data_IF_714538088966
#
_entry.id   IF_714538088966
#
_cell.length_a   1.000
_cell.length_b   1.000
_cell.length_c   1.000
_cell.angle_alpha   90.00
_cell.angle_beta   90.00
_cell.angle_gamma   90.00
#
_symmetry.space_group_name_H-M   'P 1'
#
loop_
_entity.id
_entity.type
_entity.pdbx_description
1 polymer ?
#
# COMPACT_ATOMS: atom_id res chain seq x y z
N UNK A 1 -7.88 8.44 27.74
CA UNK A 1 -8.09 7.59 26.19
C UNK A 1 -9.05 8.56 25.32
N UNK A 2 -8.51 8.89 24.50
CA UNK A 2 -9.88 9.66 23.39
C UNK A 2 -10.60 7.66 23.12
N UNK A 3 -11.94 8.29 22.87
CA UNK A 3 -12.88 7.01 22.31
C UNK A 3 -12.06 5.96 20.91
N UNK A 4 -11.65 6.66 20.09
CA UNK A 4 -10.71 5.94 18.87
C UNK A 4 -9.70 4.90 19.30
N UNK A 5 -9.15 5.61 21.12
CA UNK A 5 -7.95 4.93 21.27
C UNK A 5 -8.50 3.83 22.20
N UNK A 6 -9.46 4.03 22.61
CA UNK A 6 -10.23 2.64 23.42
C UNK A 6 -11.17 1.70 22.44
N UNK A 7 -11.23 2.34 21.38
CA UNK A 7 -12.52 1.17 20.55
C UNK A 7 -10.78 0.56 19.65
N UNK A 8 -9.86 1.15 19.50
CA UNK A 8 -8.61 0.48 18.68
C UNK A 8 -8.31 -0.88 19.68
N UNK A 9 -7.92 -0.09 20.76
CA UNK A 9 -7.45 -1.06 22.44
C UNK A 9 -8.22 -2.65 22.56
N UNK A 10 -9.32 -2.54 22.80
CA UNK A 10 -10.52 -3.45 22.80
C UNK A 10 -10.54 -4.11 21.66
N UNK A 11 -10.79 -3.98 20.42
CA UNK A 11 -11.26 -4.49 19.73
C UNK A 11 -10.02 -5.44 18.70
N UNK A 12 -8.71 -4.77 19.23
CA UNK A 12 -7.39 -5.36 18.93
C UNK A 12 -6.98 -6.59 19.95
N UNK A 13 -7.20 -6.00 20.84
CA UNK A 13 -7.24 -7.38 22.29
C UNK A 13 -8.23 -8.27 22.14
N UNK A 14 -9.77 -8.00 21.77
CA UNK A 14 -10.52 -9.23 21.37
C UNK A 14 -10.00 -10.04 19.92
N UNK A 15 -9.30 -9.58 19.06
CA UNK A 15 -8.83 -10.17 17.75
C UNK A 15 -7.64 -11.36 18.57
N UNK A 16 -6.98 -10.83 19.52
CA UNK A 16 -5.66 -11.22 20.23
C UNK A 16 -6.32 -12.68 21.60
N UNK A 17 -7.79 -12.66 21.25
CA UNK A 17 -8.55 -13.49 22.67
C UNK A 17 -8.36 -12.78 24.03
N UNK A 18 -8.15 -11.40 23.87
CA UNK A 18 -7.60 -11.05 25.63
C UNK A 18 -8.85 -9.75 25.63
N UNK A 19 -8.99 -9.28 26.80
CA UNK A 19 -9.60 -7.87 27.09
C UNK A 19 -8.70 -6.86 27.20
N UNK A 20 -9.63 -5.35 26.85
CA UNK A 20 -8.19 -4.30 26.73
C UNK A 20 -7.61 -4.32 28.19
N UNK A 21 -8.11 -4.64 29.32
CA UNK A 21 -7.07 -4.79 30.56
C UNK A 21 -6.51 -5.55 30.61
N UNK A 22 -6.67 -7.07 30.23
CA UNK A 22 -5.74 -7.81 30.25
C UNK A 22 -4.36 -7.64 29.33
N UNK A 23 -5.04 -7.24 28.42
CA UNK A 23 -3.48 -6.58 26.97
C UNK A 23 -2.69 -5.69 28.38
N UNK A 24 -3.69 -4.39 28.38
CA UNK A 24 -2.72 -3.09 29.51
C UNK A 24 -1.81 -3.30 30.57
N UNK A 25 -2.17 -5.04 30.64
CA UNK A 25 -1.31 -5.67 31.86
C UNK A 25 -0.16 -6.01 31.35
N UNK A 26 -0.31 -6.72 30.13
CA UNK A 26 0.62 -7.29 29.68
C UNK A 26 2.07 -6.09 28.87
N UNK A 27 1.12 -4.87 28.29
CA UNK A 27 2.46 -4.80 28.02
C UNK A 27 3.27 -3.78 29.44
N UNK A 28 2.37 -3.54 30.21
CA UNK A 28 2.91 -3.15 31.52
C UNK A 28 3.94 -3.90 31.81
N UNK A 29 4.10 -4.90 31.74
CA UNK A 29 4.80 -6.24 32.29
C UNK A 29 5.67 -6.27 31.12
N UNK A 30 6.08 -6.42 30.35
CA UNK A 30 6.55 -6.28 29.47
C UNK A 30 7.05 -5.10 28.51
N UNK A 31 6.82 -4.29 28.11
CA UNK A 31 7.59 -2.61 27.82
C UNK A 31 7.99 -1.92 29.12
N UNK A 32 9.24 -0.95 28.34
CA UNK A 32 9.70 -0.10 29.46
C UNK A 32 8.99 0.84 30.28
N UNK A 33 9.10 0.91 31.53
CA UNK A 33 8.83 1.55 32.25
C UNK A 33 8.30 3.38 31.47
N UNK A 34 9.23 4.17 30.96
CA UNK A 34 9.17 5.24 30.09
C UNK A 34 8.05 4.77 29.32
N UNK A 35 7.39 4.28 28.83
CA UNK A 35 6.21 3.94 27.86
C UNK A 35 5.34 3.62 28.51
N UNK A 36 4.95 2.80 29.99
CA UNK A 36 3.59 2.61 30.39
C UNK A 36 2.46 3.52 30.19
N UNK A 37 2.57 4.86 30.33
CA UNK A 37 1.31 5.64 30.53
C UNK A 37 1.09 6.69 29.00
N UNK A 38 2.37 6.49 28.12
CA UNK A 38 1.91 6.44 26.69
C UNK A 38 0.70 5.70 25.87
N UNK A 39 -0.14 6.30 25.75
CA UNK A 39 -1.52 5.75 24.97
C UNK A 39 -0.99 5.35 23.68
N UNK A 40 -0.21 5.87 22.71
CA UNK A 40 0.29 5.80 21.55
C UNK A 40 1.07 4.50 21.55
N UNK A 41 2.09 4.29 22.75
CA UNK A 41 2.76 3.15 22.48
C UNK A 41 1.97 2.03 23.02
N UNK A 42 0.43 2.21 23.64
CA UNK A 42 -0.34 1.03 24.11
C UNK A 42 -0.79 0.60 22.70
N UNK A 43 -1.79 1.64 22.08
CA UNK A 43 -2.46 1.29 20.75
C UNK A 43 -1.86 0.63 19.81
N UNK A 44 0.27 1.40 19.59
CA UNK A 44 0.86 0.43 18.63
C UNK A 44 0.86 -1.40 19.43
N UNK A 45 1.05 -1.20 20.59
CA UNK A 45 1.04 -2.94 21.02
C UNK A 45 0.30 -3.84 20.75
N UNK A 46 -1.12 -2.95 20.72
CA UNK A 46 -1.97 -3.72 21.02
C UNK A 46 -2.07 -3.79 19.44
N UNK A 47 -2.56 -2.91 18.30
CA UNK A 47 -2.34 -3.54 16.98
C UNK A 47 -0.95 -4.07 16.45
N UNK A 48 -0.07 -4.12 16.51
CA UNK A 48 1.77 -4.65 15.87
C UNK A 48 1.74 -6.12 16.29
N UNK A 49 1.25 -6.55 17.87
CA UNK A 49 0.68 -7.92 18.62
C UNK A 49 -0.04 -8.69 17.49
N UNK A 50 -1.24 -7.95 17.30
CA UNK A 50 -2.27 -8.82 16.33
C UNK A 50 -1.98 -9.12 14.77
N UNK A 51 -0.77 -8.02 14.49
CA UNK A 51 -0.56 -8.18 13.05
C UNK A 51 0.80 -8.74 12.70
N UNK A 52 1.81 -9.31 13.41
CA UNK A 52 2.37 -9.57 13.69
C UNK A 52 2.55 -11.52 13.41
N UNK A 53 1.07 -11.67 13.87
CA UNK A 53 0.48 -13.19 13.96
C UNK A 53 0.93 -14.00 12.49
N UNK A 54 0.72 -12.90 11.59
CA UNK A 54 0.35 -13.42 10.21
C UNK A 54 2.07 -12.80 9.15
N UNK A 55 2.42 -13.81 8.42
CA UNK A 55 3.45 -13.49 7.88
C UNK A 55 3.51 -13.87 6.24
N UNK A 56 2.07 -13.59 5.69
CA UNK A 56 1.57 -12.67 4.27
C UNK A 56 2.06 -11.93 3.48
N UNK A 57 2.59 -12.02 2.39
CA UNK A 57 2.79 -10.35 1.70
C UNK A 57 1.73 -9.13 1.77
N UNK A 58 0.45 -9.90 2.03
CA UNK A 58 -0.80 -9.17 2.02
C UNK A 58 -1.68 -9.76 3.47
N UNK A 59 -1.96 -9.08 4.50
CA UNK A 59 -2.59 -9.29 5.38
C UNK A 59 -4.20 -9.72 4.91
N UNK A 60 -4.71 -10.76 5.57
CA UNK A 60 -5.86 -11.39 4.92
C UNK A 60 -7.11 -10.86 5.34
N UNK A 61 -7.08 -10.39 6.06
CA UNK A 61 -8.51 -9.61 7.24
C UNK A 61 -8.18 -8.43 6.50
N UNK A 62 -7.41 -7.56 5.32
CA UNK A 62 -7.96 -6.33 4.70
C UNK A 62 -9.15 -6.40 4.05
N UNK A 63 -9.77 -7.77 2.95
CA UNK A 63 -10.17 -8.01 2.78
C UNK A 63 -11.57 -7.63 3.36
N UNK A 64 -11.45 -7.53 4.47
CA UNK A 64 -12.59 -6.84 5.21
C UNK A 64 -12.85 -5.46 5.54
N UNK A 65 -14.23 -4.85 5.16
CA UNK A 65 -14.20 -3.49 5.33
C UNK A 65 -14.68 -3.27 7.08
N UNK A 66 -14.91 -4.03 7.86
CA UNK A 66 -14.57 -3.45 9.16
C UNK A 66 -13.23 -3.86 10.14
N UNK A 67 -12.12 -4.54 9.25
CA UNK A 67 -10.87 -4.34 9.80
C UNK A 67 -10.42 -3.27 9.06
N UNK A 68 -10.48 -3.26 7.70
CA UNK A 68 -9.95 -1.58 7.44
C UNK A 68 -10.32 -0.52 8.12
N UNK A 69 -12.06 -0.06 8.29
CA UNK A 69 -12.24 1.01 9.61
C UNK A 69 -11.11 0.76 10.54
N UNK A 70 -11.13 -0.03 10.83
CA UNK A 70 -10.23 -0.34 12.37
C UNK A 70 -9.26 -0.37 12.16
N UNK A 71 -8.29 0.03 10.97
CA UNK A 71 -7.00 0.43 11.19
C UNK A 71 -7.19 1.93 10.67
N UNK A 72 -8.14 2.03 10.27
CA UNK A 72 -8.36 3.98 10.11
C UNK A 72 -8.44 4.75 11.68
N UNK A 73 -9.63 4.27 12.43
CA UNK A 73 -9.73 4.11 13.86
C UNK A 73 -8.44 4.44 14.31
N UNK A 74 -7.48 3.22 14.07
CA UNK A 74 -6.44 3.31 15.18
C UNK A 74 -5.64 4.33 14.32
N UNK A 75 -5.36 4.72 12.72
CA UNK A 75 -4.36 5.53 12.88
C UNK A 75 -5.05 7.19 13.69
N UNK A 76 -6.31 7.11 13.72
CA UNK A 76 -7.20 8.47 14.96
C UNK A 76 -6.86 8.37 15.93
N UNK A 77 -6.73 7.10 16.65
CA UNK A 77 -6.30 6.87 17.86
C UNK A 77 -4.74 7.24 18.39
N UNK A 78 -4.02 7.07 16.93
CA UNK A 78 -2.62 7.66 17.17
C UNK A 78 -2.13 8.70 17.11
N UNK A 79 -3.19 9.58 16.26
CA UNK A 79 -2.79 11.02 15.94
C UNK A 79 -3.47 11.87 17.39
N UNK A 80 -4.37 11.07 17.78
CA UNK A 80 -4.82 11.97 19.29
C UNK A 80 -5.27 10.90 20.02
N UNK A 81 -4.48 10.37 20.73
CA UNK A 81 -4.99 9.26 22.07
C UNK A 81 -5.28 9.66 23.28
N UNK A 82 -5.67 10.97 23.13
CA UNK A 82 -5.77 11.53 24.33
C UNK A 82 -7.08 12.50 23.98
N UNK A 83 -8.06 12.65 25.11
CA UNK A 83 -9.53 13.36 25.28
C UNK A 83 -8.77 14.82 25.89
N UNK A 84 -9.11 15.69 25.29
CA UNK A 84 -8.41 17.00 25.89
C UNK A 84 -9.84 17.74 26.04
N UNK A 85 -10.58 17.49 25.57
CA UNK A 85 -11.92 17.68 26.27
C UNK A 85 -12.50 16.85 26.99
N UNK A 86 -12.93 16.77 28.20
CA UNK A 86 -13.90 16.48 29.30
C UNK A 86 -15.34 16.38 29.20
N UNK A 87 -15.89 16.59 28.05
CA UNK A 87 -16.76 16.38 27.85
C UNK A 87 -17.92 14.63 28.46
N UNK A 88 -18.75 15.19 29.15
CA UNK A 88 -19.17 13.80 30.15
C UNK A 88 -20.18 13.40 28.89
N UNK A 89 -20.61 13.89 27.85
CA UNK A 89 -21.56 13.68 27.07
C UNK A 89 -20.84 13.12 25.38
N UNK A 90 -19.77 12.85 25.47
CA UNK A 90 -18.93 12.12 24.35
C UNK A 90 -19.59 10.67 24.38
N UNK A 91 -20.84 10.40 24.11
CA UNK A 91 -21.09 8.67 24.53
C UNK A 91 -20.71 7.92 23.15
N UNK A 92 -20.43 6.89 23.81
CA UNK A 92 -20.58 5.92 21.76
C UNK A 92 -21.84 6.04 20.95
N UNK A 93 -23.05 6.19 21.88
CA UNK A 93 -23.74 6.49 21.22
C UNK A 93 -23.47 7.71 19.56
N UNK A 94 -22.82 8.84 19.92
CA UNK A 94 -22.97 10.03 19.21
C UNK A 94 -21.04 9.95 18.36
N UNK A 95 -20.70 8.28 18.47
CA UNK A 95 -19.31 8.34 18.29
C UNK A 95 -19.38 8.25 16.43
N UNK A 96 -18.46 9.09 15.65
CA UNK A 96 -18.72 8.91 13.99
C UNK A 96 -16.97 9.62 13.86
N UNK A 97 -16.47 8.68 12.85
CA UNK A 97 -15.15 8.52 12.07
C UNK A 97 -15.21 9.35 10.94
N UNK A 98 -16.47 9.82 10.52
CA UNK A 98 -17.14 10.68 9.06
C UNK A 98 -16.62 12.04 9.43
N UNK A 99 -16.02 12.07 8.62
CA UNK A 99 -15.68 13.63 8.36
C UNK A 99 -14.03 14.24 9.30
N UNK A 100 -13.44 12.95 9.85
CA UNK A 100 -12.49 13.21 10.88
C UNK A 100 -11.15 12.34 9.45
N UNK A 101 -10.10 13.20 9.84
CA UNK A 101 -8.87 12.91 9.10
C UNK A 101 -7.64 12.09 9.92
N UNK A 102 -7.02 11.57 9.60
CA UNK A 102 -5.63 10.84 9.55
C UNK A 102 -4.65 12.02 9.10
N UNK A 103 -3.90 12.12 9.77
CA UNK A 103 -2.63 12.99 9.25
C UNK A 103 -1.05 11.91 9.42
N UNK A 104 -0.57 12.62 8.51
CA UNK A 104 0.46 11.88 8.10
C UNK A 104 1.56 11.12 9.02
N UNK A 105 1.55 11.49 9.97
CA UNK A 105 2.74 10.64 11.17
C UNK A 105 1.80 9.64 11.30
N UNK A 106 0.62 9.52 11.77
CA UNK A 106 -0.34 8.08 11.86
C UNK A 106 0.04 7.28 10.84
N UNK A 107 0.13 7.56 9.97
CA UNK A 107 -0.26 7.00 8.39
C UNK A 107 1.23 6.19 8.21
N UNK A 108 2.17 7.07 8.52
CA UNK A 108 3.62 6.30 8.74
C UNK A 108 3.76 5.55 9.43
N UNK A 109 3.36 5.46 10.49
CA UNK A 109 3.44 4.48 11.79
C UNK A 109 2.65 3.40 11.50
N UNK A 110 1.63 3.69 11.35
CA UNK A 110 0.31 2.14 11.72
C UNK A 110 0.19 1.61 9.84
N UNK A 111 -0.24 2.21 8.95
CA UNK A 111 -0.14 2.02 7.80
C UNK A 111 1.30 0.49 7.28
N UNK A 112 2.38 1.07 7.33
CA UNK A 112 3.28 -0.05 6.88
C UNK A 112 3.65 -1.00 7.78
N UNK A 113 2.78 -1.34 9.12
CA UNK A 113 2.85 -2.65 9.98
C UNK A 113 1.94 -3.27 9.70
N UNK A 114 1.05 -2.98 8.44
CA UNK A 114 -0.26 -4.07 8.12
C UNK A 114 0.98 -4.34 6.92
N UNK A 115 1.00 -5.40 6.31
CA UNK A 115 1.29 -6.17 4.66
C UNK A 115 0.53 -6.16 4.02
N UNK A 116 1.67 -5.63 2.84
CA UNK A 116 0.58 -5.19 1.68
C UNK A 116 0.42 -3.84 1.62
N UNK A 117 -0.03 -3.24 2.59
CA UNK A 117 -0.54 -1.67 2.48
C UNK A 117 0.65 -0.70 2.18
N UNK A 118 1.50 -0.12 2.61
CA UNK A 118 2.65 0.49 2.09
C UNK A 118 3.94 0.41 2.40
N UNK A 119 4.79 0.84 2.20
CA UNK A 119 6.28 0.06 2.55
C UNK A 119 6.38 1.57 3.17
N UNK A 120 7.51 1.47 4.80
CA UNK A 120 8.29 2.56 5.98
C UNK A 120 8.75 3.50 5.41
N UNK A 121 9.47 3.07 4.25
CA UNK A 121 10.77 3.96 3.55
C UNK A 121 9.99 5.25 2.74
N UNK A 122 8.74 4.81 2.38
CA UNK A 122 7.87 5.40 0.96
C UNK A 122 6.58 6.07 1.36
N UNK A 123 6.05 5.47 2.88
CA UNK A 123 4.78 6.03 3.10
C UNK A 123 4.23 7.40 3.49
N UNK A 124 5.38 8.44 3.46
CA UNK A 124 5.70 9.55 3.44
C UNK A 124 4.83 9.98 1.70
N UNK A 125 5.36 9.84 1.24
CA UNK A 125 5.28 9.85 -0.28
C UNK A 125 4.06 9.34 -0.86
N UNK A 126 3.69 8.24 -0.27
CA UNK A 126 2.47 7.43 -0.65
C UNK A 126 1.04 8.41 0.61
N UNK A 127 1.19 8.82 1.41
CA UNK A 127 0.30 9.49 2.09
C UNK A 127 0.12 11.08 1.03
N UNK A 128 1.33 11.51 0.83
CA UNK A 128 1.20 12.51 0.11
C UNK A 128 -0.01 13.07 -0.87
N UNK A 129 0.68 11.19 -1.87
CA UNK A 129 0.02 11.16 -3.38
C UNK A 129 -1.60 11.06 -3.40
N UNK A 130 -1.88 10.34 -2.28
CA UNK A 130 -3.36 10.41 -1.80
C UNK A 130 -4.16 11.46 -1.44
N UNK A 131 -3.78 12.34 -0.80
CA UNK A 131 -3.86 13.04 0.07
C UNK A 131 -3.83 14.50 -0.65
N UNK A 132 -2.77 14.50 -1.89
CA UNK A 132 -2.97 15.87 -2.53
C UNK A 132 -2.52 16.91 -1.56
N UNK A 133 -3.96 18.10 -1.89
CA UNK A 133 -3.79 19.26 -1.64
C UNK A 133 -5.04 19.52 -0.11
N UNK A 134 -5.53 18.49 0.01
CA UNK A 134 -6.39 17.95 1.21
C UNK A 134 -5.59 17.93 2.46
N UNK A 135 -6.27 18.43 3.65
CA UNK A 135 -5.61 18.24 4.90
C UNK A 135 -5.27 17.12 5.78
N UNK A 136 -5.44 16.09 5.24
CA UNK A 136 -5.26 14.55 5.31
C UNK A 136 -6.32 13.55 5.46
N UNK A 137 -6.17 12.26 5.13
CA UNK A 137 -6.57 11.48 4.31
C UNK A 137 -7.88 11.12 5.35
N UNK A 138 -9.09 10.95 4.82
CA UNK A 138 -10.41 10.72 4.94
C UNK A 138 -10.38 9.06 4.94
N UNK A 139 -12.00 8.42 5.66
CA UNK A 139 -12.14 7.26 5.19
C UNK A 139 -12.28 7.06 4.25
N UNK A 140 -12.86 7.72 3.22
CA UNK A 140 -13.47 7.61 2.07
C UNK A 140 -11.95 7.00 1.29
N UNK A 141 -11.52 7.95 1.21
CA UNK A 141 -9.95 7.82 0.55
C UNK A 141 -8.82 6.61 0.81
N UNK A 142 -8.79 6.35 2.53
CA UNK A 142 -8.37 5.52 2.95
C UNK A 142 -9.51 3.59 2.01
N UNK A 143 -10.11 3.85 2.18
CA UNK A 143 -10.95 2.54 1.79
C UNK A 143 -10.95 2.51 0.21
N UNK A 144 -11.14 3.73 -0.63
CA UNK A 144 -11.03 3.63 -2.05
C UNK A 144 -9.43 2.86 -2.38
N UNK A 145 -8.51 3.40 -1.70
CA UNK A 145 -6.90 3.58 -1.98
C UNK A 145 -7.09 1.62 -1.65
N UNK A 146 -7.30 0.89 -0.51
CA UNK A 146 -7.22 -0.11 0.04
C UNK A 146 -8.20 -1.00 -1.46
N UNK A 147 -9.07 -0.47 -1.53
CA UNK A 147 -9.95 -1.78 -3.01
C UNK A 147 -9.14 -1.46 -3.78
N UNK A 148 -8.67 -0.35 -4.49
CA UNK A 148 -7.87 -0.26 -5.51
C UNK A 148 -6.41 -1.32 -5.22
N UNK A 149 -5.88 -1.23 -3.87
CA UNK A 149 -4.86 -1.99 -3.99
C UNK A 149 -5.35 -3.38 -3.91
N UNK A 150 -6.12 -4.04 -3.13
CA UNK A 150 -6.79 -5.06 -3.59
C UNK A 150 -6.70 -5.77 -5.02
N UNK A 151 -7.44 -5.07 -6.09
CA UNK A 151 -7.41 -5.13 -7.07
C UNK A 151 -5.96 -5.50 -7.73
N UNK A 152 -5.08 -4.64 -7.67
CA UNK A 152 -3.91 -4.71 -8.10
C UNK A 152 -3.33 -6.10 -7.52
N UNK A 153 -3.07 -6.17 -5.78
CA UNK A 153 -2.83 -7.35 -5.47
C UNK A 153 -3.23 -9.00 -6.40
N UNK A 154 -4.73 -9.03 -6.53
CA UNK A 154 -4.90 -9.88 -6.98
C UNK A 154 -5.20 -10.03 -8.11
N UNK A 155 -4.48 -9.03 -9.05
CA UNK A 155 -4.08 -9.08 -10.47
C UNK A 155 -2.72 -9.38 -10.84
N UNK A 156 -1.92 -9.25 -9.55
CA UNK A 156 -0.37 -9.75 -9.66
C UNK A 156 -0.53 -11.44 -9.09
N UNK A 157 -1.30 -11.92 -8.30
CA UNK A 157 -1.91 -13.13 -7.96
C UNK A 157 -2.48 -13.92 -9.66
N UNK A 158 -3.32 -13.63 -10.04
CA UNK A 158 -3.54 -13.95 -11.51
C UNK A 158 -2.90 -14.08 -12.74
N UNK A 159 -2.08 -12.85 -12.80
CA UNK A 159 -1.08 -13.02 -13.69
C UNK A 159 -0.03 -14.21 -13.42
N UNK A 160 0.57 -15.21 -12.41
CA UNK A 160 1.35 -15.34 -11.70
C UNK A 160 1.31 -16.73 -12.70
N UNK A 161 -0.05 -17.06 -12.41
CA UNK A 161 -0.97 -18.17 -13.52
C UNK A 161 -0.87 -18.42 -14.52
N UNK A 162 -0.08 -17.49 -15.55
CA UNK A 162 -0.38 -17.66 -17.02
C UNK A 162 1.35 -17.98 -16.93
N UNK A 163 1.62 -19.39 -17.83
CA UNK A 163 2.99 -20.06 -18.81
C UNK A 163 4.01 -19.20 -19.19
N UNK A 164 4.15 -17.73 -18.87
CA UNK A 164 4.38 -17.19 -19.75
C UNK A 164 6.15 -16.55 -18.89
N UNK A 165 6.25 -16.24 -17.62
CA UNK A 165 7.56 -16.50 -17.01
C UNK A 165 8.12 -17.69 -16.49
N UNK A 166 9.58 -17.22 -16.39
CA UNK A 166 10.42 -18.22 -15.81
C UNK A 166 10.46 -18.55 -14.61
N UNK A 167 10.43 -19.83 -14.06
CA UNK A 167 9.74 -20.50 -12.93
C UNK A 167 9.93 -19.62 -11.10
N UNK A 168 11.27 -18.68 -11.50
CA UNK A 168 11.64 -18.14 -10.49
C UNK A 168 11.72 -16.58 -10.42
N UNK A 169 10.89 -16.11 -11.24
CA UNK A 169 10.95 -14.95 -11.42
C UNK A 169 9.08 -14.42 -10.81
N UNK A 170 9.24 -13.20 -9.84
CA UNK A 170 8.43 -12.86 -8.78
C UNK A 170 7.70 -11.39 -10.12
N UNK A 171 6.51 -11.47 -10.38
CA UNK A 171 5.97 -10.17 -10.18
C UNK A 171 5.50 -9.16 -9.82
N UNK A 172 6.57 -7.71 -9.66
CA UNK A 172 6.50 -7.18 -9.05
C UNK A 172 5.36 -5.61 -9.17
N UNK A 173 5.37 -5.49 -10.85
CA UNK A 173 4.32 -4.57 -11.09
C UNK A 173 3.69 -5.11 -12.48
N UNK A 174 2.19 -4.65 -12.49
CA UNK A 174 1.76 -4.77 -14.09
C UNK A 174 1.25 -3.73 -14.85
N UNK A 175 1.32 -2.98 -15.43
CA UNK A 175 1.39 -1.98 -16.33
C UNK A 175 0.60 -2.58 -17.56
N UNK A 176 -1.03 -2.92 -17.01
CA UNK A 176 -2.32 -3.27 -17.93
C UNK A 176 -3.12 -2.14 -18.00
N UNK A 177 -3.59 -1.69 -18.57
CA UNK A 177 -4.82 -0.83 -18.53
C UNK A 177 -5.61 -0.64 -20.19
N UNK A 178 -6.95 -1.00 -19.97
CA UNK A 178 -7.72 -0.73 -21.18
C UNK A 178 -7.67 0.93 -21.18
N UNK A 179 -8.04 1.71 -20.85
CA UNK A 179 -8.22 3.35 -20.91
C UNK A 179 -6.54 3.89 -21.38
N UNK A 180 -5.70 3.72 -20.89
CA UNK A 180 -3.88 3.83 -20.93
C UNK A 180 -2.75 3.34 -21.14
N UNK A 181 -2.49 2.16 -21.83
CA UNK A 181 -1.79 1.29 -22.31
C UNK A 181 -0.58 1.69 -22.48
N UNK A 182 0.32 0.50 -22.08
CA UNK A 182 1.64 1.11 -22.06
C UNK A 182 2.70 1.33 -23.51
N UNK A 183 2.78 2.79 -23.76
CA UNK A 183 3.22 2.71 -25.49
C UNK A 183 4.88 2.22 -25.26
N UNK A 184 4.96 1.37 -26.37
CA UNK A 184 6.73 0.71 -26.02
C UNK A 184 7.15 1.61 -27.72
N UNK A 185 7.84 2.37 -27.39
CA UNK A 185 8.02 3.35 -29.03
C UNK A 185 9.47 2.61 -29.46
N UNK A 186 9.47 2.05 -31.00
CA UNK A 186 10.22 1.77 -31.90
C UNK A 186 10.29 2.10 -32.84
N UNK A 187 11.15 3.01 -33.64
CA UNK A 187 11.41 3.66 -35.06
C UNK A 187 10.16 4.05 -34.98
N UNK A 188 10.16 5.54 -34.35
CA UNK A 188 9.09 6.45 -34.38
C UNK A 188 7.63 6.04 -34.38
N UNK A 189 7.23 4.78 -33.97
CA UNK A 189 6.09 3.93 -33.94
C UNK A 189 5.75 3.77 -32.99
N UNK A 190 4.80 3.92 -32.35
CA UNK A 190 3.95 3.32 -30.94
C UNK A 190 3.60 2.21 -30.69
N UNK A 191 3.68 1.40 -30.44
CA UNK A 191 2.81 0.11 -30.01
C UNK A 191 2.61 0.12 -28.78
N UNK A 192 0.83 -0.06 -28.49
CA UNK A 192 0.09 -0.04 -27.10
C UNK A 192 0.37 -1.66 -26.93
N UNK A 193 0.63 -2.07 -25.71
CA UNK A 193 0.48 -2.71 -24.76
C UNK A 193 0.36 -2.95 -23.27
N UNK A 194 0.93 -4.31 -23.29
CA UNK A 194 0.55 -4.63 -21.46
C UNK A 194 2.52 -4.99 -21.21
N UNK A 195 2.58 -4.19 -20.31
CA UNK A 195 3.98 -4.14 -19.52
C UNK A 195 4.03 -5.34 -18.46
N UNK A 196 4.74 -5.95 -17.85
CA UNK A 196 4.68 -6.55 -16.57
C UNK A 196 6.22 -6.71 -16.06
N UNK A 197 6.80 -6.01 -14.97
CA UNK A 197 7.75 -5.96 -14.77
C UNK A 197 7.58 -7.01 -13.28
N UNK A 198 8.98 -7.72 -13.50
CA UNK A 198 9.67 -8.62 -12.51
C UNK A 198 10.63 -8.11 -11.68
N UNK A 199 10.92 -9.56 -11.23
CA UNK A 199 12.51 -8.63 -9.97
C UNK A 199 13.61 -9.35 -10.98
N UNK A 200 13.28 -9.78 -12.20
CA UNK A 200 14.56 -9.75 -13.25
C UNK A 200 14.44 -9.60 -14.59
N UNK A 201 12.99 -8.90 -15.15
CA UNK A 201 13.31 -8.36 -15.95
C UNK A 201 11.93 -7.67 -16.80
N UNK A 202 11.91 -6.67 -17.68
CA UNK A 202 10.82 -6.20 -18.69
C UNK A 202 9.70 -7.43 -19.20
N UNK A 203 8.69 -7.47 -19.53
CA UNK A 203 7.80 -8.36 -20.19
C UNK A 203 6.84 -7.20 -20.94
N UNK A 204 7.32 -7.27 -22.49
CA UNK A 204 5.98 -6.36 -23.24
C UNK A 204 5.48 -7.16 -24.09
N UNK A 205 3.79 -7.13 -24.38
CA UNK A 205 2.95 -7.86 -24.90
C UNK A 205 1.97 -6.67 -25.51
N UNK A 206 2.12 -6.73 -26.88
CA UNK A 206 1.56 -5.78 -27.84
C UNK A 206 -0.10 -6.11 -27.48
N UNK A 207 -0.85 -5.14 -28.12
CA UNK A 207 -2.44 -4.97 -28.38
C UNK A 207 -2.38 -4.84 -29.86
N UNK A 208 -3.00 -6.10 -30.66
CA UNK A 208 -3.36 -5.97 -31.98
C UNK A 208 -3.64 -7.34 -32.44
N UNK A 209 -4.31 -7.01 -33.37
CA UNK A 209 -4.58 -8.31 -34.79
C UNK A 209 -3.45 -8.88 -35.53
N UNK A 210 -2.98 -10.18 -35.17
CA UNK A 210 -2.19 -10.81 -35.44
C UNK A 210 -1.42 -12.00 -34.80
N UNK A 211 -1.27 -13.08 -34.67
CA UNK A 211 -0.57 -14.57 -33.95
C UNK A 211 -0.42 -13.22 -32.28
N UNK A 212 -0.33 -14.84 -31.38
CA UNK A 212 0.79 -14.56 -30.81
C UNK A 212 2.15 -14.56 -30.29
N UNK A 213 2.07 -13.28 -30.12
CA UNK A 213 3.52 -12.84 -29.95
C UNK A 213 3.88 -13.01 -28.88
N UNK A 214 5.64 -13.86 -28.69
CA UNK A 214 5.49 -13.83 -27.55
C UNK A 214 5.86 -12.83 -26.82
N UNK A 215 5.67 -12.41 -25.94
CA UNK A 215 5.98 -10.89 -24.84
C UNK A 215 7.30 -11.30 -25.06
N UNK A 216 7.95 -9.86 -25.42
CA UNK A 216 9.12 -9.43 -25.69
C UNK A 216 9.75 -9.59 -24.24
N UNK A 217 10.54 -10.14 -23.62
CA UNK A 217 11.67 -10.29 -22.51
C UNK A 217 12.55 -9.34 -22.30
N UNK A 218 12.83 -8.32 -21.14
CA UNK A 218 14.54 -7.86 -21.38
C UNK A 218 14.49 -7.98 -20.26
N UNK A 219 15.85 -8.30 -20.38
CA UNK A 219 16.37 -8.90 -18.97
C UNK A 219 17.16 -7.51 -18.18
N UNK A 220 16.62 -7.57 -16.70
CA UNK A 220 18.03 -6.64 -16.02
C UNK A 220 18.19 -6.96 -15.03
N UNK A 221 18.83 -8.28 -15.19
CA UNK A 221 19.79 -8.74 -14.29
C UNK A 221 21.43 -8.38 -14.64
N UNK A 222 21.93 -7.96 -15.78
CA UNK A 222 22.42 -7.35 -16.46
C UNK A 222 23.43 -6.25 -16.19
N UNK A 223 24.63 -6.28 -15.55
CA UNK A 223 25.71 -5.42 -15.04
C UNK A 223 25.25 -3.99 -16.04
N UNK A 224 25.36 -4.34 -16.96
CA UNK A 224 25.32 -3.00 -17.77
C UNK A 224 23.70 -2.59 -18.17
N UNK A 225 23.06 -3.39 -17.47
CA UNK A 225 21.53 -2.51 -17.60
C UNK A 225 21.59 -1.18 -17.14
N UNK A 226 20.81 -0.14 -18.10
CA UNK A 226 20.58 0.94 -18.09
C UNK A 226 19.39 1.46 -17.62
N UNK A 227 18.76 2.51 -17.22
CA UNK A 227 17.69 2.99 -17.13
C UNK A 227 17.87 4.57 -17.18
N UNK A 228 16.90 5.07 -18.07
CA UNK A 228 17.42 6.71 -18.49
C UNK A 228 16.16 7.44 -18.60
N UNK A 229 16.30 8.53 -18.19
CA UNK A 229 14.64 9.53 -18.83
C UNK A 229 14.76 9.79 -19.83
N UNK A 230 13.94 9.64 -20.65
CA UNK A 230 13.92 9.90 -22.12
C UNK A 230 12.71 10.73 -22.63
N UNK A 231 13.20 11.37 -23.94
CA UNK A 231 11.80 12.09 -24.46
C UNK A 231 11.42 11.08 -26.10
N UNK A 232 10.28 11.14 -26.34
CA UNK A 232 9.79 11.02 -26.92
C UNK A 232 9.04 11.62 -27.75
N UNK A 233 8.44 11.34 -29.41
CA UNK A 233 7.36 11.72 -30.10
C UNK A 233 7.29 12.06 -31.59
N UNK A 234 6.37 11.94 -32.33
CA UNK A 234 6.10 11.81 -33.34
C UNK A 234 7.67 12.25 -34.20
N UNK A 235 8.24 11.59 -35.34
CA UNK A 235 9.21 11.95 -36.39
C UNK A 235 10.63 12.12 -35.31
N UNK A 236 10.65 11.50 -34.37
CA UNK A 236 11.55 12.13 -33.38
C UNK A 236 11.96 13.22 -32.61
N UNK A 237 10.60 13.98 -32.82
CA UNK A 237 10.83 14.64 -31.94
C UNK A 237 10.62 14.81 -30.35
N UNK A 238 11.35 15.56 -29.36
CA UNK A 238 10.85 15.24 -28.07
C UNK A 238 10.23 15.87 -27.19
N UNK A 239 9.06 15.69 -27.79
CA UNK A 239 7.90 16.30 -27.38
C UNK A 239 7.25 15.87 -25.96
N UNK A 240 7.62 14.69 -25.51
CA UNK A 240 6.75 13.90 -24.40
C UNK A 240 7.90 13.46 -23.40
N UNK A 241 8.09 13.99 -22.36
CA UNK A 241 9.24 14.14 -21.35
C UNK A 241 8.97 13.20 -20.21
N UNK A 242 7.38 12.39 -20.57
CA UNK A 242 7.52 11.01 -19.24
C UNK A 242 7.67 9.69 -19.91
N UNK A 243 9.05 9.80 -20.80
CA UNK A 243 9.40 8.19 -21.41
C UNK A 243 10.34 7.66 -20.45
N UNK A 244 10.59 6.63 -20.77
CA UNK A 244 11.64 6.11 -20.03
C UNK A 244 12.48 4.79 -21.24
N UNK A 245 14.08 5.12 -21.12
CA UNK A 245 14.69 4.20 -21.89
C UNK A 245 15.33 3.36 -21.00
N UNK A 246 14.96 2.01 -21.28
CA UNK A 246 15.75 0.47 -20.80
C UNK A 246 16.46 -0.19 -22.02
N UNK A 247 17.35 -0.14 -21.55
CA UNK A 247 18.47 -0.95 -22.10
C UNK A 247 19.32 -1.80 -21.36
N UNK A 248 19.62 -3.69 -22.03
CA UNK A 248 20.00 -4.69 -21.25
C UNK A 248 21.16 -4.56 -22.10
N UNK A 249 22.52 -4.79 -21.49
CA UNK A 249 23.89 -5.24 -21.84
C UNK A 249 24.14 -6.51 -23.04
N UNK A 250 23.13 -7.15 -23.28
CA UNK A 250 23.51 -8.36 -23.87
C UNK A 250 23.39 -8.13 -25.27
N UNK A 251 24.66 -8.17 -25.81
CA UNK A 251 25.63 -7.59 -26.89
C UNK A 251 24.74 -9.16 -28.34
#
# INVERSE_FOLDING_TARGET
LSVDAIVAIEQFARLNGLTGRQVQRIFKALAHEHVHNDARSLVEYCCFRYLSRDNSDFHPSLRELAFQRLIFVTMLAWNDPYDEDNDPHSSLDNYSILGRLVEEDAFVRIAPAVAGVADASTAHHLFRALVGAEKGLSLDLWTTYLGELLKVHHGRQTHKIGDNFLSDEQVLCIGSSRKRPVLKWEQNTAWPGHLTLTNKALYFEAIGLAGMKKPLRLDLTDHNSKIEKAKVGPFGSRLFDSAVSVSSGSV
#
